data_IF_388408892859
#
_entry.id   IF_388408892859
#
_cell.length_a   1.000
_cell.length_b   1.000
_cell.length_c   1.000
_cell.angle_alpha   90.00
_cell.angle_beta   90.00
_cell.angle_gamma   90.00
#
_symmetry.space_group_name_H-M   'P 1'
#
loop_
_entity.id
_entity.type
_entity.pdbx_description
1 polymer ?
#
# COMPACT_ATOMS: atom_id res chain seq x y z
N UNK A 1 18.42 -61.97 52.45
CA UNK A 1 16.68 -61.00 51.95
C UNK A 1 16.78 -59.50 51.89
N UNK A 2 17.51 -58.53 52.61
CA UNK A 2 17.78 -57.50 52.32
C UNK A 2 18.83 -56.87 51.07
N UNK A 3 19.25 -57.65 50.49
CA UNK A 3 20.06 -57.13 48.88
C UNK A 3 19.45 -57.84 48.11
N UNK A 4 18.07 -58.26 47.66
CA UNK A 4 16.94 -58.83 46.96
C UNK A 4 16.68 -57.78 46.38
N UNK A 5 16.16 -57.14 47.04
CA UNK A 5 15.31 -55.85 46.84
C UNK A 5 15.98 -54.69 46.73
N UNK A 6 17.69 -54.66 46.42
CA UNK A 6 17.74 -53.07 46.17
C UNK A 6 18.50 -53.67 44.58
N UNK A 7 18.64 -54.55 44.45
CA UNK A 7 18.95 -54.99 42.68
C UNK A 7 17.45 -55.03 42.02
N UNK A 8 16.49 -55.06 42.14
CA UNK A 8 15.43 -54.43 41.69
C UNK A 8 14.73 -53.21 41.48
N UNK A 9 15.37 -52.23 42.23
CA UNK A 9 15.23 -50.55 41.94
C UNK A 9 15.85 -50.26 41.44
N UNK A 10 17.24 -50.60 40.42
CA UNK A 10 18.13 -50.34 39.44
C UNK A 10 17.70 -50.13 38.37
N UNK A 11 16.64 -51.31 37.95
CA UNK A 11 16.04 -51.64 36.67
C UNK A 11 15.18 -50.76 36.05
N UNK A 12 14.38 -49.90 36.91
CA UNK A 12 13.37 -49.11 36.77
C UNK A 12 13.93 -47.39 36.11
N UNK A 13 15.15 -47.31 36.04
CA UNK A 13 15.70 -45.97 35.71
C UNK A 13 16.66 -45.91 34.65
N UNK A 14 16.77 -46.97 33.68
CA UNK A 14 16.86 -46.63 32.69
C UNK A 14 15.76 -47.03 31.11
N UNK A 15 14.77 -46.99 31.89
CA UNK A 15 13.48 -46.99 30.66
C UNK A 15 12.82 -45.65 30.08
N UNK A 16 13.55 -44.73 30.22
CA UNK A 16 13.20 -43.80 29.99
C UNK A 16 13.99 -43.19 28.83
N UNK A 17 14.43 -43.21 27.46
CA UNK A 17 15.05 -43.28 26.53
C UNK A 17 14.30 -44.17 24.87
N UNK A 18 13.89 -44.98 25.17
CA UNK A 18 13.18 -45.79 23.98
C UNK A 18 11.88 -44.90 23.33
N UNK A 19 11.80 -44.64 23.80
CA UNK A 19 10.35 -43.29 23.12
C UNK A 19 10.80 -41.99 22.78
N UNK A 20 11.92 -41.82 22.14
CA UNK A 20 12.04 -40.43 21.42
C UNK A 20 11.46 -40.96 19.86
N UNK A 21 10.71 -40.40 19.79
CA UNK A 21 9.87 -40.38 18.57
C UNK A 21 10.56 -39.60 17.42
N UNK A 22 11.64 -40.65 17.10
CA UNK A 22 12.11 -39.56 15.95
C UNK A 22 10.99 -38.76 14.78
N UNK A 23 10.59 -37.79 15.53
CA UNK A 23 10.14 -37.03 13.77
C UNK A 23 11.24 -36.92 12.93
N UNK A 24 10.57 -37.50 11.81
CA UNK A 24 11.14 -37.40 10.39
C UNK A 24 11.82 -36.11 10.44
N UNK A 25 13.02 -35.75 10.62
CA UNK A 25 13.15 -34.47 10.10
C UNK A 25 12.64 -34.45 8.28
N UNK A 26 11.66 -33.65 8.05
CA UNK A 26 11.45 -33.10 6.83
C UNK A 26 12.23 -33.20 6.38
N UNK A 27 12.71 -33.98 4.90
CA UNK A 27 13.70 -34.01 3.91
C UNK A 27 14.05 -32.34 4.00
N UNK A 28 14.58 -31.43 4.43
CA UNK A 28 15.04 -29.95 4.36
C UNK A 28 16.71 -29.81 3.89
N UNK A 29 17.40 -30.97 4.41
CA UNK A 29 18.95 -31.13 3.28
C UNK A 29 18.23 -31.74 2.01
N UNK A 30 17.54 -32.35 1.76
CA UNK A 30 18.21 -33.25 0.17
C UNK A 30 18.42 -32.08 -0.52
N UNK A 31 19.72 -32.49 -0.87
CA UNK A 31 20.14 -31.85 -2.31
C UNK A 31 19.59 -31.87 -3.72
N UNK A 32 19.06 -30.96 -4.35
CA UNK A 32 18.80 -31.31 -5.68
C UNK A 32 19.38 -30.98 -6.88
N UNK A 33 19.97 -29.37 -6.49
CA UNK A 33 21.96 -29.79 -7.41
C UNK A 33 23.05 -28.70 -6.86
N UNK A 34 24.13 -29.48 -7.54
CA UNK A 34 25.17 -28.72 -7.27
C UNK A 34 25.64 -27.97 -8.50
N UNK A 35 25.85 -26.72 -7.99
CA UNK A 35 26.98 -26.29 -9.48
C UNK A 35 28.31 -25.41 -8.43
N UNK A 36 29.49 -26.15 -8.64
CA UNK A 36 30.74 -25.91 -8.20
C UNK A 36 31.04 -26.81 -6.79
N UNK A 37 30.86 -25.49 -5.46
CA UNK A 37 30.87 -25.75 -4.00
C UNK A 37 29.17 -25.06 -3.84
N UNK A 38 28.43 -24.85 -4.55
CA UNK A 38 27.00 -24.14 -4.12
C UNK A 38 25.87 -25.77 -4.32
N UNK A 39 25.18 -25.22 -3.28
CA UNK A 39 24.25 -26.51 -3.10
C UNK A 39 22.86 -25.75 -3.57
N UNK A 40 22.09 -26.53 -4.05
CA UNK A 40 20.46 -26.07 -4.17
C UNK A 40 20.02 -27.30 -2.99
N UNK A 41 19.28 -26.75 -1.84
CA UNK A 41 18.61 -27.46 -1.01
C UNK A 41 16.64 -27.97 -1.92
N UNK A 42 16.26 -29.06 -1.68
CA UNK A 42 14.42 -29.29 -1.71
C UNK A 42 14.00 -28.06 -0.99
N UNK A 43 13.97 -27.57 0.10
CA UNK A 43 13.32 -26.51 0.87
C UNK A 43 13.67 -25.00 0.04
N UNK A 44 14.49 -24.75 -0.80
CA UNK A 44 14.84 -23.88 -1.24
C UNK A 44 13.65 -23.53 -2.57
N UNK A 45 13.55 -25.01 -3.25
CA UNK A 45 12.90 -24.68 -4.40
C UNK A 45 11.30 -25.10 -4.21
N UNK A 46 11.13 -25.76 -3.19
CA UNK A 46 10.03 -25.64 -2.96
C UNK A 46 9.23 -24.55 -1.84
N UNK A 47 10.16 -23.64 -1.31
CA UNK A 47 9.74 -22.08 -0.80
C UNK A 47 8.94 -20.99 -1.77
N UNK A 48 9.65 -21.14 -3.20
CA UNK A 48 9.58 -20.64 -4.01
C UNK A 48 7.74 -21.22 -5.12
N UNK A 49 7.73 -22.08 -4.84
CA UNK A 49 6.51 -22.59 -5.63
C UNK A 49 5.31 -21.91 -4.81
N UNK A 50 3.95 -22.51 -6.04
CA UNK A 50 2.47 -22.16 -5.48
C UNK A 50 2.29 -22.94 -4.72
N UNK A 51 1.55 -22.93 -3.52
CA UNK A 51 1.32 -23.83 -2.40
C UNK A 51 -0.44 -24.63 -3.02
N UNK A 52 -1.04 -24.02 -4.29
CA UNK A 52 -2.33 -25.00 -4.59
C UNK A 52 -1.91 -24.91 -5.82
N UNK A 53 -0.88 -25.79 -6.20
CA UNK A 53 -0.41 -26.07 -7.89
C UNK A 53 -0.35 -27.92 -7.59
N UNK A 54 -0.90 -28.21 -9.73
CA UNK A 54 -1.21 -29.71 -9.42
C UNK A 54 0.65 -30.51 -9.37
N UNK A 55 0.50 -31.60 -9.15
CA UNK A 55 1.29 -32.46 -9.28
C UNK A 55 2.93 -32.03 -10.43
N UNK A 56 2.25 -32.29 -11.55
CA UNK A 56 2.82 -32.03 -12.78
C UNK A 56 3.22 -30.39 -12.90
N UNK A 57 2.71 -30.03 -12.89
CA UNK A 57 2.75 -28.23 -12.87
C UNK A 57 4.05 -28.31 -11.95
N UNK A 58 3.95 -28.20 -10.81
CA UNK A 58 4.95 -28.45 -9.49
C UNK A 58 6.24 -28.86 -9.85
N UNK A 59 6.65 -30.30 -10.44
CA UNK A 59 7.30 -31.06 -11.46
C UNK A 59 7.95 -30.01 -12.45
N UNK A 60 7.62 -29.80 -13.54
CA UNK A 60 7.99 -28.30 -14.06
C UNK A 60 8.30 -27.18 -13.86
N UNK A 61 7.83 -26.50 -12.91
CA UNK A 61 7.88 -25.20 -12.29
C UNK A 61 9.59 -25.68 -11.62
N UNK A 62 9.14 -26.79 -10.89
CA UNK A 62 10.44 -27.08 -9.63
C UNK A 62 12.16 -27.68 -10.66
N UNK A 63 12.07 -27.85 -11.88
CA UNK A 63 12.44 -28.22 -12.86
C UNK A 63 13.46 -26.93 -13.52
N UNK A 64 12.34 -26.07 -14.11
CA UNK A 64 12.58 -24.71 -14.09
C UNK A 64 13.43 -23.74 -13.47
N UNK A 65 13.03 -23.97 -12.23
CA UNK A 65 13.63 -23.17 -11.08
C UNK A 65 15.06 -24.04 -10.66
N UNK A 66 15.53 -24.77 -11.03
CA UNK A 66 16.39 -25.62 -10.99
C UNK A 66 17.47 -25.86 -11.97
N UNK A 67 17.12 -25.60 -13.21
CA UNK A 67 18.21 -25.17 -14.33
C UNK A 67 18.26 -23.95 -14.40
N UNK A 68 17.84 -22.87 -14.13
CA UNK A 68 17.64 -21.18 -13.84
C UNK A 68 18.91 -20.56 -12.56
N UNK A 69 19.09 -21.69 -11.51
CA UNK A 69 19.53 -21.91 -10.47
C UNK A 69 21.22 -21.80 -10.87
N UNK A 70 20.68 -22.88 -11.38
CA UNK A 70 22.36 -23.34 -12.15
C UNK A 70 22.85 -22.34 -13.01
N UNK A 71 22.18 -22.06 -14.47
CA UNK A 71 22.45 -21.22 -15.33
C UNK A 71 23.23 -19.73 -14.73
N UNK A 72 22.15 -19.23 -13.27
CA UNK A 72 22.67 -17.93 -12.36
C UNK A 72 24.36 -18.35 -11.64
N UNK A 73 24.17 -19.50 -11.32
CA UNK A 73 25.37 -19.74 -10.64
C UNK A 73 27.07 -19.90 -11.72
N UNK A 74 26.64 -20.60 -12.73
CA UNK A 74 27.64 -20.80 -14.09
C UNK A 74 27.92 -19.30 -14.38
N UNK A 75 26.96 -18.54 -15.01
CA UNK A 75 26.82 -16.95 -15.51
C UNK A 75 27.88 -16.62 -14.37
N UNK A 76 27.93 -16.68 -12.84
CA UNK A 76 28.19 -15.84 -12.20
C UNK A 76 29.55 -16.13 -12.08
N UNK A 77 30.18 -17.60 -12.05
CA UNK A 77 31.54 -17.98 -11.77
C UNK A 77 32.32 -17.48 -12.94
N UNK A 78 31.58 -17.60 -14.03
CA UNK A 78 32.33 -17.32 -15.00
C UNK A 78 32.67 -15.21 -15.23
N UNK A 79 31.28 -14.52 -14.44
CA UNK A 79 31.51 -13.44 -14.26
C UNK A 79 32.77 -12.93 -13.73
N UNK A 80 32.60 -13.48 -12.45
CA UNK A 80 33.61 -13.42 -11.50
C UNK A 80 35.09 -13.49 -12.25
N UNK A 81 35.49 -14.81 -12.93
CA UNK A 81 36.65 -15.23 -13.53
C UNK A 81 37.42 -14.20 -14.65
N UNK A 82 36.18 -13.65 -15.07
CA UNK A 82 36.43 -12.73 -16.35
C UNK A 82 36.62 -11.23 -16.06
N UNK A 83 35.93 -10.84 -14.78
CA UNK A 83 36.24 -9.61 -14.57
C UNK A 83 37.25 -9.24 -13.56
N UNK A 84 37.84 -7.90 -14.29
CA UNK A 84 39.38 -7.41 -13.34
C UNK A 84 39.21 -6.66 -12.11
N UNK A 85 39.91 -7.06 -11.58
CA UNK A 85 40.11 -6.75 -9.89
C UNK A 85 39.81 -5.13 -9.65
N UNK A 86 39.43 -4.26 -10.68
CA UNK A 86 39.17 -2.90 -10.63
C UNK A 86 37.25 -3.04 -10.58
N UNK A 87 37.16 -3.55 -11.32
CA UNK A 87 35.47 -3.68 -11.63
C UNK A 87 35.14 -4.58 -10.49
N UNK A 88 35.52 -5.74 -10.07
CA UNK A 88 35.29 -6.22 -8.60
C UNK A 88 35.09 -5.25 -7.57
N UNK A 89 36.21 -4.04 -7.47
CA UNK A 89 36.74 -3.29 -5.93
C UNK A 89 35.27 -1.88 -6.49
N UNK A 90 34.78 -2.00 -7.50
CA UNK A 90 33.67 -0.77 -7.97
C UNK A 90 32.60 -1.44 -7.39
N UNK A 91 32.24 -2.42 -7.67
CA UNK A 91 31.35 -3.03 -7.59
C UNK A 91 30.73 -3.85 -6.08
N UNK A 92 31.78 -3.76 -5.44
CA UNK A 92 32.28 -4.19 -3.56
C UNK A 92 31.67 -2.89 -3.36
N UNK A 93 32.21 -1.66 -4.28
CA UNK A 93 32.03 -0.58 -3.66
C UNK A 93 30.58 -0.21 -3.42
N UNK A 94 29.80 0.03 -4.65
CA UNK A 94 27.90 0.03 -4.68
C UNK A 94 27.55 -0.79 -3.92
N UNK A 95 27.63 -1.82 -3.81
CA UNK A 95 27.14 -2.91 -2.92
C UNK A 95 27.12 -2.35 -1.29
N UNK A 96 28.29 -1.98 -1.14
CA UNK A 96 29.23 -1.91 0.37
C UNK A 96 28.00 0.00 0.80
N UNK A 97 27.85 0.78 -0.57
CA UNK A 97 27.59 2.14 -0.91
C UNK A 97 25.99 1.86 -0.30
N UNK A 98 25.27 0.72 -0.94
CA UNK A 98 23.57 0.23 -1.01
C UNK A 98 23.80 -0.08 0.37
N UNK A 99 24.50 -1.07 0.96
CA UNK A 99 24.07 -1.93 2.19
C UNK A 99 24.31 -0.52 3.54
N UNK A 100 25.29 0.27 3.28
CA UNK A 100 25.22 1.41 4.84
C UNK A 100 23.59 2.81 4.19
N UNK A 101 23.61 2.80 3.02
CA UNK A 101 22.07 3.42 2.53
C UNK A 101 20.79 2.69 3.48
N UNK A 102 20.78 1.53 3.30
CA UNK A 102 19.47 0.50 3.12
C UNK A 102 19.26 0.69 4.93
N UNK A 103 20.53 0.32 5.15
CA UNK A 103 20.70 0.28 7.33
C UNK A 103 20.47 2.00 7.90
N UNK A 104 20.55 2.87 7.13
CA UNK A 104 20.90 4.24 7.84
C UNK A 104 19.05 4.26 7.46
N UNK A 105 18.46 4.19 6.36
CA UNK A 105 17.17 4.70 6.32
C UNK A 105 16.18 3.74 7.09
N UNK A 106 16.80 2.37 7.09
CA UNK A 106 15.67 1.69 8.11
C UNK A 106 15.64 2.27 9.78
N UNK A 107 17.21 2.50 9.78
CA UNK A 107 17.31 3.17 10.83
C UNK A 107 16.08 4.86 11.11
N UNK A 108 16.36 5.79 10.08
CA UNK A 108 15.84 7.06 10.01
C UNK A 108 14.31 6.43 10.02
N UNK A 109 13.23 5.35 9.33
CA UNK A 109 11.94 5.13 9.13
C UNK A 109 11.61 4.24 10.85
N UNK A 110 12.61 3.71 11.68
CA UNK A 110 12.19 3.46 13.27
C UNK A 110 12.15 4.75 13.99
N UNK A 111 13.14 5.44 13.53
CA UNK A 111 13.20 7.07 14.38
C UNK A 111 11.36 7.59 14.17
N UNK A 112 11.46 8.26 12.83
CA UNK A 112 9.64 8.56 12.34
C UNK A 112 8.90 7.97 13.23
N UNK A 113 8.78 6.48 13.13
CA UNK A 113 7.86 5.73 13.74
C UNK A 113 7.54 5.74 14.78
N UNK A 114 8.70 5.86 15.61
CA UNK A 114 8.76 5.93 17.05
C UNK A 114 8.52 7.49 17.80
N UNK A 115 9.06 8.64 16.49
CA UNK A 115 9.14 9.82 17.63
C UNK A 115 8.22 10.85 17.06
N UNK A 116 7.67 10.44 15.44
CA UNK A 116 6.86 11.67 14.31
C UNK A 116 5.54 11.80 15.16
N UNK A 117 4.89 12.87 15.57
CA UNK A 117 3.70 13.29 15.72
C UNK A 117 2.98 13.11 14.49
N UNK A 118 1.56 12.59 14.81
CA UNK A 118 0.74 11.96 13.78
C UNK A 118 -0.22 12.83 14.00
N UNK A 119 -0.47 13.60 14.76
CA UNK A 119 -2.03 13.96 15.54
C UNK A 119 -1.67 15.48 14.67
N UNK A 120 -3.08 15.70 13.43
CA UNK A 120 -2.57 17.32 13.02
C UNK A 120 -3.88 17.70 13.24
N UNK A 121 -4.26 18.76 13.53
CA UNK A 121 -5.82 19.69 14.28
C UNK A 121 -6.16 20.40 12.89
N UNK A 122 -7.16 19.89 13.30
CA UNK A 122 -8.43 21.47 12.05
C UNK A 122 -7.66 22.43 11.76
N UNK A 123 -7.16 23.21 12.91
CA UNK A 123 -6.93 24.66 13.17
C UNK A 123 -5.54 24.62 12.56
N UNK A 124 -4.25 23.19 12.69
CA UNK A 124 -2.76 23.38 11.94
C UNK A 124 -3.35 23.51 10.23
N UNK A 125 -4.14 22.81 10.04
CA UNK A 125 -4.67 22.79 8.64
C UNK A 125 -5.32 24.09 7.82
N UNK A 126 -5.92 24.92 8.67
CA UNK A 126 -6.91 25.83 8.32
C UNK A 126 -5.54 26.96 8.34
N UNK A 127 -4.77 26.98 9.59
CA UNK A 127 -3.63 28.05 9.13
C UNK A 127 -2.64 28.02 7.88
N UNK A 128 -2.62 26.15 7.73
CA UNK A 128 -1.27 25.78 6.27
C UNK A 128 -1.89 26.68 5.38
N UNK A 129 -3.32 26.09 5.40
CA UNK A 129 -4.26 26.37 4.24
C UNK A 129 -4.04 28.11 3.63
N UNK A 130 -4.18 28.70 4.66
CA UNK A 130 -4.64 30.48 4.72
C UNK A 130 -2.88 30.68 4.17
N UNK A 131 -2.03 30.06 4.91
CA UNK A 131 -0.60 30.70 4.84
C UNK A 131 0.01 30.36 2.87
N UNK A 132 -0.76 28.83 2.53
CA UNK A 132 -0.35 28.97 1.50
C UNK A 132 -1.46 28.81 0.03
N UNK A 133 -2.33 29.59 0.21
CA UNK A 133 -3.44 29.24 -0.64
C UNK A 133 -3.39 29.87 -2.09
N UNK A 134 -2.43 30.42 -2.41
CA UNK A 134 -1.94 30.80 -3.49
C UNK A 134 -0.89 29.51 -4.49
N UNK A 135 -0.30 28.78 -3.77
CA UNK A 135 0.20 27.66 -4.28
C UNK A 135 -0.98 26.31 -3.93
N UNK A 136 -2.49 26.35 -4.00
CA UNK A 136 -3.07 25.78 -4.08
C UNK A 136 -4.28 25.62 -5.31
N UNK A 137 -3.96 25.59 -6.78
CA UNK A 137 -4.62 26.46 -7.97
C UNK A 137 -4.79 24.56 -8.23
N UNK A 138 -6.40 24.70 -8.96
CA UNK A 138 -6.55 23.57 -9.35
C UNK A 138 -6.23 22.65 -10.66
N UNK A 139 -5.17 21.71 -11.09
CA UNK A 139 -5.07 21.50 -12.62
C UNK A 139 -6.33 21.00 -13.12
N UNK A 140 -7.36 20.62 -12.45
CA UNK A 140 -8.89 19.77 -12.97
C UNK A 140 -9.72 20.97 -12.85
N UNK A 141 -11.27 20.17 -13.35
CA UNK A 141 -12.40 21.38 -12.68
C UNK A 141 -12.52 20.17 -11.74
N UNK A 142 -13.97 20.89 -10.77
CA UNK A 142 -14.48 20.49 -10.20
C UNK A 142 -15.80 20.51 -9.92
N UNK A 143 -16.74 19.86 -9.70
CA UNK A 143 -18.15 19.80 -9.58
C UNK A 143 -18.80 19.26 -8.11
N UNK A 144 -19.71 20.12 -7.33
CA UNK A 144 -20.68 19.57 -7.20
C UNK A 144 -21.81 19.34 -7.62
N UNK A 145 -21.79 17.73 -7.19
CA UNK A 145 -22.78 17.17 -7.90
C UNK A 145 -23.78 16.11 -7.14
N UNK A 146 -25.14 16.14 -7.36
CA UNK A 146 -26.31 15.09 -7.02
C UNK A 146 -26.18 14.28 -8.26
N UNK A 147 -26.37 12.61 -8.16
CA UNK A 147 -26.59 12.20 -9.82
C UNK A 147 -26.84 10.82 -9.25
N UNK A 148 -27.64 10.17 -10.08
CA UNK A 148 -28.52 8.97 -10.01
C UNK A 148 -28.37 7.71 -11.39
N UNK A 149 -28.15 6.98 -11.57
CA UNK A 149 -28.75 6.16 -12.32
C UNK A 149 -29.71 5.46 -12.06
N UNK A 150 -31.15 5.19 -12.65
CA UNK A 150 -32.11 4.45 -12.64
C UNK A 150 -31.72 3.21 -14.18
N UNK A 151 -32.57 2.16 -13.84
CA UNK A 151 -32.74 1.30 -14.58
C UNK A 151 -34.04 1.12 -15.52
N UNK A 152 -33.87 0.87 -16.74
CA UNK A 152 -35.60 1.18 -17.76
C UNK A 152 -36.95 0.27 -16.40
N UNK A 153 -36.69 -0.42 -16.02
CA UNK A 153 -37.56 -1.92 -15.34
C UNK A 153 -37.99 -1.10 -14.11
N UNK A 154 -37.58 0.39 -13.84
CA UNK A 154 -38.18 0.58 -12.42
C UNK A 154 -39.55 0.95 -12.36
N UNK A 155 -39.99 0.55 -10.95
CA UNK A 155 -41.66 0.77 -11.27
C UNK A 155 -41.93 2.29 -10.71
N UNK A 156 -41.36 3.21 -10.03
CA UNK A 156 -42.30 4.75 -9.61
C UNK A 156 -40.63 5.24 -9.86
N UNK A 157 -40.84 5.52 -10.88
CA UNK A 157 -39.99 6.90 -11.77
C UNK A 157 -40.34 8.44 -11.31
N UNK A 158 -41.73 8.60 -11.42
CA UNK A 158 -42.73 9.42 -10.96
C UNK A 158 -41.76 9.63 -9.36
N UNK A 159 -41.87 9.14 -8.26
CA UNK A 159 -41.59 9.19 -7.25
C UNK A 159 -39.96 9.61 -6.52
N UNK A 160 -38.96 8.92 -7.58
CA UNK A 160 -37.64 9.04 -7.47
C UNK A 160 -37.58 10.71 -7.96
N UNK A 161 -37.83 10.40 -9.51
CA UNK A 161 -37.88 11.86 -9.88
C UNK A 161 -38.25 13.23 -8.88
N UNK A 162 -39.35 12.94 -8.10
CA UNK A 162 -40.17 14.44 -6.88
C UNK A 162 -38.73 14.31 -5.96
N UNK A 163 -38.33 12.99 -4.88
CA UNK A 163 -37.46 13.07 -3.75
C UNK A 163 -35.82 13.46 -4.47
N UNK A 164 -35.47 13.40 -5.86
CA UNK A 164 -34.21 12.96 -6.13
C UNK A 164 -33.94 14.90 -6.36
N UNK A 165 -34.83 15.28 -6.64
CA UNK A 165 -35.36 17.07 -7.27
C UNK A 165 -35.36 17.80 -5.72
N UNK A 166 -35.47 17.45 -4.44
CA UNK A 166 -35.53 17.82 -3.62
C UNK A 166 -34.51 18.19 -2.85
N UNK A 167 -34.18 18.91 -1.97
CA UNK A 167 -33.65 19.73 -0.85
C UNK A 167 -34.14 19.58 0.11
N UNK A 168 -35.19 18.93 0.63
CA UNK A 168 -35.45 18.35 2.22
C UNK A 168 -34.46 17.07 2.26
N UNK A 169 -33.84 17.21 3.66
CA UNK A 169 -33.21 16.10 4.37
C UNK A 169 -33.91 14.27 3.95
N UNK A 170 -35.25 15.02 4.37
CA UNK A 170 -35.77 13.49 4.89
C UNK A 170 -36.30 12.65 3.30
N UNK A 171 -36.36 13.56 2.13
CA UNK A 171 -36.65 13.33 1.12
C UNK A 171 -35.08 12.49 0.37
N UNK A 172 -34.11 13.17 0.43
CA UNK A 172 -32.73 12.59 0.31
C UNK A 172 -32.34 11.20 0.96
N UNK A 173 -33.13 11.10 2.38
CA UNK A 173 -32.45 9.94 3.20
C UNK A 173 -33.79 8.95 3.04
N UNK A 174 -35.00 8.90 2.65
CA UNK A 174 -35.75 7.95 1.88
C UNK A 174 -34.98 7.72 0.40
N UNK A 175 -34.41 8.28 -0.12
CA UNK A 175 -33.78 7.85 -1.54
C UNK A 175 -32.66 6.90 -0.84
N UNK A 176 -31.76 7.76 -0.14
CA UNK A 176 -30.39 6.55 0.10
C UNK A 176 -31.52 5.47 0.65
N UNK A 177 -32.05 5.14 1.12
CA UNK A 177 -32.91 3.66 1.61
C UNK A 177 -33.49 2.78 0.42
N UNK A 178 -33.08 3.61 -0.88
CA UNK A 178 -33.43 2.81 -2.13
C UNK A 178 -32.39 2.59 -2.70
N UNK A 179 -30.81 2.48 -2.21
CA UNK A 179 -29.83 3.04 -2.93
C UNK A 179 -29.55 1.93 -3.69
N UNK A 180 -30.25 0.52 -3.09
CA UNK A 180 -30.44 -1.21 -3.59
C UNK A 180 -30.79 -0.89 -5.24
N UNK A 181 -31.88 -0.35 -5.60
CA UNK A 181 -32.23 -0.52 -6.47
C UNK A 181 -31.49 0.86 -7.83
N UNK A 182 -30.56 1.38 -6.98
CA UNK A 182 -29.78 2.42 -8.38
C UNK A 182 -28.77 1.52 -9.02
N UNK A 183 -28.27 1.79 -10.13
CA UNK A 183 -27.03 1.11 -10.55
C UNK A 183 -25.76 1.78 -9.64
N UNK A 184 -25.86 3.26 -9.77
CA UNK A 184 -24.97 4.01 -9.62
C UNK A 184 -25.75 5.07 -8.86
N UNK A 185 -25.13 5.71 -7.68
CA UNK A 185 -25.72 7.26 -7.11
C UNK A 185 -24.53 8.28 -6.35
N UNK A 186 -24.69 9.20 -6.49
CA UNK A 186 -24.25 10.41 -5.46
C UNK A 186 -24.84 11.37 -5.11
N UNK A 187 -25.46 11.04 -3.46
CA UNK A 187 -26.40 11.94 -2.98
C UNK A 187 -26.10 13.06 -2.13
N UNK A 188 -24.94 13.01 -2.12
CA UNK A 188 -24.25 14.01 -1.23
C UNK A 188 -23.56 15.82 -2.26
N UNK A 189 -23.84 16.65 -2.34
CA UNK A 189 -23.89 17.23 -3.06
C UNK A 189 -23.02 18.39 -2.43
N UNK A 190 -22.75 18.23 -1.48
CA UNK A 190 -21.92 19.35 -0.74
C UNK A 190 -19.96 18.93 -0.62
N UNK A 191 -19.66 17.61 -1.37
CA UNK A 191 -18.43 17.07 -1.77
C UNK A 191 -17.89 17.43 -3.22
N UNK A 192 -16.69 18.44 -3.00
CA UNK A 192 -16.02 18.48 -4.75
C UNK A 192 -15.84 17.43 -5.33
N UNK A 193 -16.15 16.61 -6.37
CA UNK A 193 -15.98 15.43 -6.93
C UNK A 193 -15.16 16.25 -8.38
N UNK A 194 -13.66 15.56 -8.92
CA UNK A 194 -13.35 15.57 -9.96
C UNK A 194 -14.30 15.63 -11.36
N UNK A 195 -14.47 16.89 -12.01
CA UNK A 195 -15.58 16.47 -13.56
C UNK A 195 -15.22 15.11 -14.48
N UNK A 196 -14.25 14.79 -14.72
CA UNK A 196 -13.55 13.70 -15.31
C UNK A 196 -13.83 12.30 -14.98
N UNK A 197 -14.15 12.13 -13.39
CA UNK A 197 -14.48 10.95 -12.95
C UNK A 197 -16.09 10.94 -13.27
N UNK A 198 -17.05 12.50 -12.81
CA UNK A 198 -18.37 12.15 -13.20
C UNK A 198 -18.95 12.06 -14.39
N UNK A 199 -17.81 12.80 -15.63
CA UNK A 199 -18.10 12.33 -17.09
C UNK A 199 -17.87 10.57 -16.99
N UNK A 200 -16.65 9.78 -16.54
CA UNK A 200 -16.98 8.55 -16.58
C UNK A 200 -18.05 8.00 -16.54
N UNK A 201 -18.88 8.34 -15.60
CA UNK A 201 -20.55 7.67 -15.51
C UNK A 201 -21.16 8.14 -15.84
N UNK A 202 -21.59 9.24 -15.93
CA UNK A 202 -22.68 10.53 -16.87
C UNK A 202 -22.49 10.16 -18.25
N UNK A 203 -23.55 9.97 -19.01
CA UNK A 203 -24.00 10.70 -20.19
C UNK A 203 -23.81 12.07 -20.97
N UNK A 204 -23.35 13.07 -20.02
CA UNK A 204 -23.60 14.33 -20.49
C UNK A 204 -22.48 14.79 -20.93
N UNK A 205 -22.67 16.00 -22.01
CA UNK A 205 -21.18 16.05 -22.08
C UNK A 205 -20.22 17.14 -21.24
N UNK A 206 -18.84 17.53 -21.12
CA UNK A 206 -18.61 18.91 -20.52
C UNK A 206 -19.35 19.85 -19.93
N UNK A 207 -19.56 20.48 -21.29
CA UNK A 207 -20.21 22.20 -21.03
C UNK A 207 -21.89 21.91 -20.45
N UNK A 208 -22.45 20.72 -20.16
CA UNK A 208 -23.79 20.45 -19.69
C UNK A 208 -23.24 20.28 -18.06
N UNK A 209 -22.31 19.70 -17.47
CA UNK A 209 -21.76 19.74 -16.37
C UNK A 209 -21.03 21.22 -15.43
N UNK A 210 -20.42 21.64 -16.45
CA UNK A 210 -19.78 23.18 -16.12
C UNK A 210 -20.50 23.99 -15.80
N UNK A 211 -22.18 23.77 -16.13
CA UNK A 211 -23.07 24.83 -16.00
C UNK A 211 -23.76 24.72 -14.51
N UNK A 212 -23.70 25.53 -13.57
CA UNK A 212 -25.07 25.43 -12.23
C UNK A 212 -26.37 25.12 -13.29
N UNK A 213 -26.55 23.86 -12.39
CA UNK A 213 -27.95 23.51 -13.38
C UNK A 213 -28.74 22.91 -12.61
N UNK A 214 -30.21 23.44 -12.59
CA UNK A 214 -30.54 22.57 -11.05
C UNK A 214 -31.26 20.97 -10.99
N UNK A 215 -31.13 21.06 -12.03
CA UNK A 215 -31.90 19.57 -13.00
C UNK A 215 -31.13 19.58 -14.39
N UNK A 216 -30.62 18.37 -14.42
CA UNK A 216 -30.83 17.79 -15.94
C UNK A 216 -31.06 16.51 -16.10
N UNK A 217 -31.68 15.47 -17.08
CA UNK A 217 -31.39 14.34 -17.43
C UNK A 217 -31.85 14.04 -18.80
N UNK A 218 -31.45 12.54 -19.12
CA UNK A 218 -30.94 11.80 -19.99
C UNK A 218 -31.49 10.25 -20.19
N UNK A 219 -32.28 9.98 -21.23
CA UNK A 219 -32.38 8.53 -21.03
C UNK A 219 -31.85 7.47 -22.11
N UNK A 220 -31.39 6.91 -21.94
CA UNK A 220 -30.95 6.00 -22.97
C UNK A 220 -31.40 4.20 -22.81
N UNK A 221 -30.94 3.43 -23.79
CA UNK A 221 -31.33 1.89 -23.56
C UNK A 221 -30.81 1.12 -22.54
N UNK A 222 -30.34 2.27 -21.72
CA UNK A 222 -29.16 1.43 -20.04
C UNK A 222 -30.37 1.95 -19.26
N UNK A 223 -30.81 3.43 -19.51
CA UNK A 223 -31.48 3.63 -18.04
C UNK A 223 -31.68 5.17 -18.39
N UNK A 224 -32.43 5.97 -17.33
CA UNK A 224 -32.23 7.19 -16.88
C UNK A 224 -31.23 7.90 -16.27
N UNK A 225 -30.44 8.71 -16.49
CA UNK A 225 -29.73 9.14 -15.74
C UNK A 225 -30.02 10.51 -15.26
N UNK A 226 -30.13 10.89 -13.65
CA UNK A 226 -30.27 12.37 -13.14
C UNK A 226 -29.03 13.44 -13.08
N UNK A 227 -29.42 14.16 -12.90
CA UNK A 227 -28.12 14.86 -12.31
C UNK A 227 -28.07 16.62 -11.93
N UNK A 228 -27.62 16.78 -10.58
CA UNK A 228 -27.91 18.46 -10.13
C UNK A 228 -26.66 18.77 -9.58
N UNK A 229 -25.85 20.38 -10.61
CA UNK A 229 -24.93 20.56 -10.48
C UNK A 229 -25.30 22.01 -9.55
N UNK A 230 -24.48 21.41 -8.17
CA UNK A 230 -24.86 22.56 -6.84
C UNK A 230 -23.69 24.13 -7.45
N UNK A 231 -22.33 23.44 -7.93
CA UNK A 231 -21.52 24.33 -8.17
C UNK A 231 -20.07 23.86 -9.06
N UNK A 232 -19.73 24.91 -9.14
CA UNK A 232 -18.41 24.25 -10.28
C UNK A 232 -17.20 25.31 -9.92
N UNK A 233 -15.85 24.40 -10.32
CA UNK A 233 -14.60 25.40 -10.04
C UNK A 233 -13.82 24.71 -11.29
N UNK A 234 -13.45 26.00 -12.01
CA UNK A 234 -12.87 25.62 -13.15
C UNK A 234 -11.36 25.86 -12.94
N UNK A 235 -10.61 24.75 -13.67
CA UNK A 235 -8.86 24.50 -13.32
C UNK A 235 -8.42 26.52 -13.12
N UNK A 236 -6.99 26.31 -12.57
CA UNK A 236 -6.60 27.44 -11.78
C UNK A 236 -7.81 28.20 -10.94
N UNK A 237 -9.10 27.58 -10.24
CA UNK A 237 -9.54 28.41 -9.37
C UNK A 237 -8.30 28.19 -8.04
N UNK A 238 -8.39 28.30 -6.94
CA UNK A 238 -8.25 28.09 -5.72
C UNK A 238 -8.82 26.92 -5.35
N UNK A 239 -8.16 26.12 -5.03
CA UNK A 239 -8.66 24.74 -4.13
C UNK A 239 -9.80 25.11 -2.83
N UNK A 240 -10.69 24.40 -3.39
CA UNK A 240 -11.44 24.48 -1.71
C UNK A 240 -10.67 23.83 -0.39
N UNK A 241 -10.74 24.29 0.89
CA UNK A 241 -10.20 23.18 1.66
C UNK A 241 -10.60 21.91 1.96
N UNK A 242 -11.74 22.36 1.91
CA UNK A 242 -12.58 20.82 1.81
C UNK A 242 -12.43 19.82 0.94
N UNK A 243 -11.66 20.00 -0.02
CA UNK A 243 -11.48 19.17 -1.06
C UNK A 243 -9.81 18.96 -0.87
N UNK A 244 -8.67 19.42 -0.69
CA UNK A 244 -7.67 19.55 0.03
C UNK A 244 -7.08 19.25 1.36
N UNK A 245 -8.37 19.21 1.74
CA UNK A 245 -7.78 18.67 3.56
C UNK A 245 -6.55 17.72 3.98
N UNK A 246 -6.68 16.47 3.16
CA UNK A 246 -5.92 15.14 3.45
C UNK A 246 -4.42 15.38 2.21
N UNK A 247 -4.67 16.36 1.46
CA UNK A 247 -3.43 16.49 0.78
C UNK A 247 -2.62 17.75 2.09
N UNK A 248 -2.80 18.48 2.55
CA UNK A 248 -2.30 19.46 3.59
C UNK A 248 -1.81 18.80 4.65
N UNK A 249 -2.79 17.14 5.07
CA UNK A 249 -2.19 16.96 6.47
C UNK A 249 -1.23 16.10 5.63
N UNK A 250 -1.16 15.64 4.76
CA UNK A 250 0.07 15.03 4.22
C UNK A 250 1.30 16.01 4.44
N UNK A 251 0.70 17.14 3.85
CA UNK A 251 2.19 17.95 3.65
C UNK A 251 2.76 18.71 4.99
N UNK A 252 1.80 18.77 6.14
CA UNK A 252 1.92 18.94 6.91
C UNK A 252 2.77 17.75 8.50
N UNK A 253 2.72 16.27 8.12
CA UNK A 253 3.55 15.44 8.39
C UNK A 253 4.59 15.09 7.97
N UNK A 254 4.69 15.62 6.41
CA UNK A 254 6.13 15.55 5.30
C UNK A 254 6.96 16.47 6.33
N UNK A 255 6.26 17.79 6.53
CA UNK A 255 7.25 18.72 6.91
C UNK A 255 7.95 18.47 8.49
N UNK A 256 6.84 17.89 9.08
CA UNK A 256 7.20 17.56 10.45
C UNK A 256 8.43 16.01 10.72
N UNK A 257 8.35 15.31 9.51
CA UNK A 257 9.09 14.20 9.23
C UNK A 257 10.58 14.64 8.84
N UNK A 258 10.46 15.82 8.00
CA UNK A 258 11.76 16.31 7.97
C UNK A 258 12.74 17.22 8.52
N UNK A 259 11.56 17.81 9.72
CA UNK A 259 12.13 18.98 10.80
C UNK A 259 12.79 17.60 11.47
N UNK A 260 11.70 16.77 12.25
CA UNK A 260 12.66 15.65 13.03
C UNK A 260 14.24 14.83 12.52
N UNK A 261 14.07 14.98 11.63
CA UNK A 261 14.97 13.62 10.77
C UNK A 261 16.85 14.99 10.89
N UNK A 262 16.30 16.13 10.53
CA UNK A 262 17.39 17.15 10.52
C UNK A 262 17.50 17.50 11.86
N UNK A 263 16.67 17.47 13.05
CA UNK A 263 17.14 17.81 14.57
C UNK A 263 18.36 16.38 15.08
N UNK A 264 17.19 15.43 14.71
CA UNK A 264 18.15 13.88 14.90
C UNK A 264 19.45 13.98 14.52
N UNK A 265 19.87 14.21 13.21
CA UNK A 265 21.19 14.29 12.76
C UNK A 265 21.49 15.30 13.61
N UNK A 266 21.29 16.61 13.58
CA UNK A 266 22.10 17.47 15.04
C UNK A 266 22.64 17.42 15.72
N UNK A 267 22.06 16.81 16.18
CA UNK A 267 21.83 15.80 18.25
C UNK A 267 22.81 14.85 18.12
N UNK A 268 22.80 13.86 17.06
CA UNK A 268 24.16 12.79 16.54
C UNK A 268 24.98 13.39 16.08
N UNK A 269 25.35 14.38 15.35
CA UNK A 269 26.93 15.35 15.68
C UNK A 269 27.52 15.85 16.68
N UNK A 270 26.24 16.48 17.30
CA UNK A 270 26.74 17.33 18.50
C UNK A 270 26.99 15.88 19.63
N UNK A 271 26.55 14.88 19.53
CA UNK A 271 26.58 13.92 20.55
C UNK A 271 28.32 13.44 20.10
N UNK A 272 28.32 13.04 19.10
CA UNK A 272 29.59 12.38 18.59
C UNK A 272 30.88 13.78 18.43
N UNK A 273 30.72 14.97 18.33
CA UNK A 273 31.88 16.30 18.93
C UNK A 273 32.09 15.90 19.82
N UNK A 274 31.08 15.65 21.23
CA UNK A 274 31.30 16.20 22.43
C UNK A 274 32.26 14.73 23.20
N UNK A 275 31.93 13.62 22.30
CA UNK A 275 32.37 12.32 22.75
C UNK A 275 33.80 12.33 21.91
N UNK A 276 34.29 12.98 21.41
CA UNK A 276 35.63 12.95 20.44
C UNK A 276 35.39 11.72 18.98
N UNK A 277 34.18 11.33 19.03
CA UNK A 277 33.67 10.59 17.97
C UNK A 277 33.35 10.82 16.83
N UNK A 278 33.76 12.59 16.60
CA UNK A 278 33.79 13.37 15.24
C UNK A 278 34.69 14.13 15.43
N UNK A 279 35.65 13.98 14.40
CA UNK A 279 37.07 15.14 14.17
C UNK A 279 37.28 15.33 12.85
N UNK A 280 37.24 16.75 12.74
CA UNK A 280 37.88 17.51 11.48
C UNK A 280 39.24 18.18 11.82
N UNK A 281 40.05 17.40 10.66
CA UNK A 281 41.25 17.45 10.32
C UNK A 281 41.79 18.52 9.51
#
# INVERSE_FOLDING_TARGET
MKYFLFIFTIVVFTSCDLFKIQEKEKNTSEILAIVNTEKLFRIDVTSVLPKNINKADSLVLANSYIQNWAIKRLLLAKAKNNSSQETVNQIDGLVQDYKESLLINNYKEKLVKQKLDTVVSDEEIREYYLLNKENFKLNEELVKIRYLHIDNNLIDESEILSLFRSNDINDLEELENQELSFKFHQFNDSIWTQLDKVLLKLPFSKDKLLKKTKFIQKQDSIGLYLAIIKDVLPRNSIAPISYITSTIKQMILHKRKIELLRDIEKIIVKDATQNNNFKIY
#
